data_IF_104262450693
#
_entry.id   IF_104262450693
#
_cell.length_a   1.000
_cell.length_b   1.000
_cell.length_c   1.000
_cell.angle_alpha   90.00
_cell.angle_beta   90.00
_cell.angle_gamma   90.00
#
_symmetry.space_group_name_H-M   'P 1'
#
loop_
_entity.id
_entity.type
_entity.pdbx_description
1 polymer ?
#
# COMPACT_ATOMS: atom_id res chain seq x y z
N UNK A 1 16.72 31.20 11.26
CA UNK A 1 16.64 29.61 11.60
C UNK A 1 15.90 29.07 10.65
N UNK A 2 15.89 27.87 9.12
CA UNK A 2 15.04 27.51 8.84
C UNK A 2 14.95 26.36 9.90
N UNK A 3 13.38 26.29 10.04
CA UNK A 3 12.87 25.21 10.87
C UNK A 3 13.15 23.83 10.00
N UNK A 4 13.31 23.07 10.36
CA UNK A 4 13.15 21.54 9.69
C UNK A 4 12.23 21.03 10.25
N UNK A 5 11.64 21.25 11.05
CA UNK A 5 9.98 21.09 11.50
C UNK A 5 9.00 21.97 11.12
N UNK A 6 7.58 21.91 10.30
CA UNK A 6 6.93 22.73 10.11
C UNK A 6 5.67 22.53 10.54
N UNK A 7 4.61 23.32 10.86
CA UNK A 7 3.18 22.90 10.72
C UNK A 7 2.58 21.73 9.85
N UNK A 8 3.20 21.52 8.23
CA UNK A 8 2.96 20.50 7.47
C UNK A 8 3.31 18.59 8.33
N UNK A 9 4.40 18.99 9.25
CA UNK A 9 4.88 17.54 9.56
C UNK A 9 3.70 17.10 10.68
N UNK A 10 3.17 17.79 11.51
CA UNK A 10 2.33 17.62 12.26
C UNK A 10 0.76 17.72 11.61
N UNK A 11 0.63 18.19 10.86
CA UNK A 11 -0.78 17.95 9.82
C UNK A 11 -0.75 16.54 8.85
N UNK A 12 0.79 15.90 8.69
CA UNK A 12 0.64 14.71 8.43
C UNK A 12 0.68 13.78 9.02
N UNK A 13 1.41 13.84 10.27
CA UNK A 13 1.25 13.13 11.44
C UNK A 13 0.08 12.70 11.77
N UNK A 14 -0.92 13.91 11.63
CA UNK A 14 -2.09 13.94 12.36
C UNK A 14 -3.05 12.67 11.11
N UNK A 15 -3.05 13.33 10.09
CA UNK A 15 -3.71 12.66 8.85
C UNK A 15 -3.40 11.10 8.94
N UNK A 16 -2.02 10.81 8.96
CA UNK A 16 -1.01 9.32 8.85
C UNK A 16 -1.68 8.46 9.98
N UNK A 17 -1.98 8.99 11.51
CA UNK A 17 -2.75 8.36 12.56
C UNK A 17 -3.81 8.39 12.16
N UNK A 18 -4.83 9.60 11.91
CA UNK A 18 -6.48 9.53 11.37
C UNK A 18 -6.49 8.27 10.34
N UNK A 19 -5.96 8.44 9.44
CA UNK A 19 -5.97 7.02 8.45
C UNK A 19 -5.85 5.60 8.85
N UNK A 20 -4.92 5.48 9.86
CA UNK A 20 -4.57 4.43 10.35
C UNK A 20 -5.51 3.83 11.44
N UNK A 21 -5.91 4.85 12.41
CA UNK A 21 -7.42 4.62 13.19
C UNK A 21 -8.44 3.91 12.44
N UNK A 22 -8.78 5.44 11.46
CA UNK A 22 -10.33 4.97 10.42
C UNK A 22 -9.73 3.25 9.72
N UNK A 23 -8.73 3.14 8.84
CA UNK A 23 -8.71 2.28 7.81
C UNK A 23 -8.88 1.00 8.85
N UNK A 24 -7.50 0.73 9.58
CA UNK A 24 -7.45 -0.52 10.09
C UNK A 24 -8.58 -0.46 11.10
N UNK A 25 -9.05 0.51 11.90
CA UNK A 25 -10.11 0.37 13.01
C UNK A 25 -11.84 -0.26 11.93
N UNK A 26 -12.15 0.49 11.14
CA UNK A 26 -13.04 -0.46 10.40
C UNK A 26 -12.49 -1.83 9.92
N UNK A 27 -11.19 -2.23 9.39
CA UNK A 27 -10.97 -3.82 9.09
C UNK A 27 -11.03 -4.44 10.52
N UNK A 28 -10.84 -4.11 11.56
CA UNK A 28 -11.23 -4.94 12.73
C UNK A 28 -12.60 -5.09 13.35
N UNK A 29 -13.27 -3.81 12.95
CA UNK A 29 -15.39 -3.76 13.43
C UNK A 29 -15.88 -4.80 11.87
N UNK A 30 -15.27 -5.12 11.00
CA UNK A 30 -15.88 -5.98 9.74
C UNK A 30 -16.83 -6.89 10.08
N UNK A 31 -15.85 -8.19 11.18
CA UNK A 31 -17.04 -9.13 11.53
C UNK A 31 -18.18 -8.76 12.00
N UNK A 32 -18.16 -7.86 13.11
CA UNK A 32 -19.61 -7.31 13.76
C UNK A 32 -20.59 -6.59 12.70
N UNK A 33 -19.78 -5.73 11.85
CA UNK A 33 -20.52 -4.63 11.16
C UNK A 33 -21.42 -5.28 9.66
N UNK A 34 -20.55 -6.74 9.36
CA UNK A 34 -20.86 -7.70 8.27
C UNK A 34 -22.37 -7.97 8.89
N UNK A 35 -22.69 -8.44 9.92
CA UNK A 35 -23.92 -9.09 11.05
C UNK A 35 -24.99 -8.18 10.83
N UNK A 36 -24.40 -6.94 10.71
CA UNK A 36 -25.70 -5.69 10.93
C UNK A 36 -25.67 -5.18 9.54
N UNK A 37 -25.16 -5.06 8.67
CA UNK A 37 -25.77 -4.25 7.63
C UNK A 37 -24.96 -5.19 6.27
N UNK A 38 -24.74 -5.81 6.48
CA UNK A 38 -23.80 -7.23 5.76
C UNK A 38 -23.28 -6.55 4.64
N UNK A 39 -22.59 -7.54 3.89
CA UNK A 39 -21.02 -7.84 3.62
C UNK A 39 -20.37 -6.73 2.16
N UNK A 40 -21.34 -6.07 1.45
CA UNK A 40 -21.76 -5.78 0.20
C UNK A 40 -21.85 -4.33 0.65
N UNK A 41 -22.44 -3.62 1.73
CA UNK A 41 -23.04 -2.25 2.64
C UNK A 41 -21.60 -2.19 3.26
N UNK A 42 -21.22 -2.99 4.35
CA UNK A 42 -19.77 -2.68 4.98
C UNK A 42 -18.39 -2.66 4.37
N UNK A 43 -18.45 -2.99 3.19
CA UNK A 43 -17.11 -2.78 1.63
C UNK A 43 -17.46 -1.68 1.38
N UNK A 44 -18.82 -0.94 0.96
CA UNK A 44 -19.43 0.37 0.49
C UNK A 44 -18.61 1.26 1.39
N UNK A 45 -19.29 0.94 2.25
CA UNK A 45 -18.86 2.18 3.28
C UNK A 45 -17.69 1.82 3.81
N UNK A 46 -17.26 1.02 3.95
CA UNK A 46 -15.23 0.56 4.27
C UNK A 46 -14.52 1.61 3.22
N UNK A 47 -14.78 1.56 1.96
CA UNK A 47 -14.49 2.35 0.75
C UNK A 47 -14.63 3.55 0.81
N UNK A 48 -15.88 4.16 1.17
CA UNK A 48 -16.18 5.86 1.21
C UNK A 48 -15.56 6.00 2.71
N UNK A 49 -14.93 5.44 3.39
CA UNK A 49 -14.06 6.15 4.09
C UNK A 49 -12.26 6.48 4.23
N UNK A 50 -12.31 4.95 3.75
CA UNK A 50 -10.71 4.96 3.65
C UNK A 50 -10.34 5.59 2.40
N UNK A 51 -11.53 5.69 1.13
CA UNK A 51 -10.37 6.19 -0.18
C UNK A 51 -10.43 7.45 -0.44
N UNK A 52 -11.48 8.51 0.61
CA UNK A 52 -11.42 10.15 0.52
C UNK A 52 -10.10 10.03 1.55
N UNK A 53 -9.90 9.59 2.48
CA UNK A 53 -9.11 9.93 3.63
C UNK A 53 -8.06 9.58 2.82
N UNK A 54 -7.28 8.35 2.00
CA UNK A 54 -6.10 8.41 1.28
C UNK A 54 -6.42 9.25 0.53
N UNK A 55 -6.95 9.78 -0.14
CA UNK A 55 -7.14 11.22 -1.34
C UNK A 55 -6.27 12.23 -0.92
N UNK A 56 -7.05 12.50 0.51
CA UNK A 56 -6.43 13.76 1.42
C UNK A 56 -4.83 13.78 1.44
N UNK A 57 -4.69 12.55 2.22
CA UNK A 57 -3.50 12.23 2.47
C UNK A 57 -2.62 12.74 1.46
N UNK A 58 -2.69 11.63 0.02
CA UNK A 58 -2.01 11.71 -1.24
C UNK A 58 -1.99 13.48 -2.28
N UNK A 59 -3.00 14.11 -1.69
CA UNK A 59 -3.27 15.53 -2.22
C UNK A 59 -2.54 16.48 -1.23
N UNK A 60 -2.44 16.35 -0.13
CA UNK A 60 -1.43 17.22 1.07
C UNK A 60 0.01 16.67 1.12
N UNK A 61 -0.05 15.50 1.13
CA UNK A 61 1.69 15.21 0.29
C UNK A 61 2.19 15.76 -0.95
N UNK A 62 1.54 15.88 -1.94
CA UNK A 62 1.62 16.55 -3.17
C UNK A 62 2.10 17.93 -2.76
N UNK A 63 1.60 18.73 -1.89
CA UNK A 63 1.40 20.41 -1.78
C UNK A 63 2.61 20.72 -0.65
N UNK A 64 2.69 19.20 0.10
CA UNK A 64 4.10 19.57 0.68
C UNK A 64 5.00 19.12 0.46
N UNK A 65 5.35 18.37 -0.33
CA UNK A 65 6.50 17.44 -0.39
C UNK A 65 8.00 17.86 -0.20
N UNK A 66 8.01 18.93 -0.36
CA UNK A 66 9.34 20.34 -0.37
C UNK A 66 9.60 20.91 0.63
N UNK A 67 8.42 20.75 1.88
CA UNK A 67 8.35 21.38 3.00
C UNK A 67 9.44 20.89 4.26
N UNK A 68 10.21 21.36 4.48
CA UNK A 68 11.09 21.11 6.31
C UNK A 68 12.51 21.51 5.57
N UNK A 69 13.20 20.35 6.24
CA UNK A 69 14.89 20.71 5.36
C UNK A 69 14.85 19.84 4.47
N UNK A 70 16.15 20.64 3.58
CA UNK A 70 16.51 19.59 2.64
C UNK A 70 17.69 18.61 2.78
N UNK A 71 17.58 17.00 3.13
CA UNK A 71 18.60 16.17 3.69
C UNK A 71 19.48 16.19 2.84
N UNK A 72 18.98 15.67 1.50
CA UNK A 72 19.65 15.42 0.45
C UNK A 72 19.13 15.55 -1.27
N UNK A 73 20.14 15.62 -2.04
CA UNK A 73 19.61 16.42 -3.36
C UNK A 73 20.21 15.32 -4.91
N UNK A 74 19.91 14.31 -5.38
CA UNK A 74 20.37 13.50 -6.14
C UNK A 74 19.65 13.33 -7.28
N UNK A 75 18.84 14.02 -7.88
CA UNK A 75 17.95 14.30 -8.80
C UNK A 75 18.77 14.37 -10.22
N UNK A 76 20.32 14.85 -9.87
CA UNK A 76 21.60 15.34 -10.83
C UNK A 76 22.44 13.72 -11.27
N UNK A 77 21.93 12.71 -10.18
CA UNK A 77 23.12 11.72 -9.90
C UNK A 77 22.73 10.71 -10.95
N UNK A 78 24.01 10.56 -12.22
CA UNK A 78 23.46 9.35 -12.71
C UNK A 78 23.08 7.95 -11.89
N UNK A 79 22.01 7.32 -13.14
CA UNK A 79 21.15 5.46 -12.48
C UNK A 79 20.17 6.35 -11.45
N UNK A 80 20.19 7.67 -10.91
CA UNK A 80 19.33 7.48 -9.65
C UNK A 80 17.42 8.03 -10.00
N UNK A 81 17.52 8.46 -11.28
CA UNK A 81 16.36 8.63 -11.92
C UNK A 81 15.81 7.62 -12.14
N UNK A 82 16.27 6.46 -13.07
CA UNK A 82 15.54 5.51 -13.52
C UNK A 82 15.84 4.41 -12.28
N UNK A 83 16.47 4.52 -11.32
CA UNK A 83 16.45 3.48 -10.12
C UNK A 83 15.38 3.86 -9.40
N UNK A 84 14.80 5.39 -9.17
CA UNK A 84 13.54 5.56 -8.74
C UNK A 84 12.41 4.77 -9.44
N UNK A 85 12.62 4.86 -11.05
CA UNK A 85 11.18 4.29 -12.01
C UNK A 85 10.89 3.14 -11.61
N UNK A 86 12.30 2.20 -11.58
CA UNK A 86 12.06 0.59 -11.76
C UNK A 86 11.58 0.14 -10.37
N UNK A 87 12.18 1.19 -9.18
CA UNK A 87 11.91 0.51 -7.78
C UNK A 87 9.82 0.90 -7.82
N UNK A 88 9.77 2.14 -8.20
CA UNK A 88 7.84 2.46 -7.94
C UNK A 88 7.58 1.53 -9.39
N UNK A 89 8.50 1.05 -9.68
CA UNK A 89 7.10 -0.06 -11.12
C UNK A 89 7.16 -1.22 -10.22
N UNK A 90 8.46 -1.93 -9.25
CA UNK A 90 8.39 -3.19 -8.90
C UNK A 90 7.10 -2.76 -7.24
N UNK A 91 7.29 -1.86 -6.91
CA UNK A 91 6.14 -1.52 -5.79
C UNK A 91 4.79 -1.72 -6.49
N UNK A 92 4.24 -1.06 -7.23
CA UNK A 92 3.52 -1.04 -8.04
C UNK A 92 2.66 -2.71 -8.26
N UNK A 93 3.82 -3.64 -8.83
CA UNK A 93 3.25 -4.83 -9.08
C UNK A 93 3.17 -5.87 -7.99
N UNK A 94 3.76 -4.93 -6.53
CA UNK A 94 3.34 -5.54 -5.18
C UNK A 94 2.07 -5.23 -4.93
N UNK A 95 1.75 -3.74 -4.69
CA UNK A 95 0.40 -3.55 -4.59
C UNK A 95 -0.59 -4.03 -5.92
N UNK A 96 -0.26 -4.99 -6.87
CA UNK A 96 -1.27 -5.88 -7.38
C UNK A 96 -2.41 -6.18 -6.29
N UNK A 97 -3.70 -6.33 -6.75
CA UNK A 97 -4.76 -7.07 -5.54
C UNK A 97 -4.66 -8.46 -5.77
N UNK A 98 -3.77 -9.36 -5.87
CA UNK A 98 -3.75 -10.58 -6.26
C UNK A 98 -4.88 -11.13 -4.84
N UNK A 99 -5.35 -10.73 -4.37
CA UNK A 99 -6.59 -10.95 -3.22
C UNK A 99 -8.41 -10.31 -3.74
N UNK A 100 -8.11 -9.65 -4.96
CA UNK A 100 -9.30 -9.60 -5.42
C UNK A 100 -9.77 -10.13 -6.24
N UNK A 101 -10.80 -11.30 -6.55
CA UNK A 101 -11.79 -11.98 -7.08
C UNK A 101 -12.85 -11.19 -7.97
N UNK A 102 -12.29 -10.84 -8.91
CA UNK A 102 -12.92 -9.88 -9.95
C UNK A 102 -14.34 -10.38 -9.94
N UNK A 103 -14.89 -11.25 -9.74
CA UNK A 103 -15.92 -11.42 -9.66
C UNK A 103 -16.91 -10.84 -8.59
N UNK A 104 -16.23 -10.83 -7.50
CA UNK A 104 -16.69 -10.17 -6.51
C UNK A 104 -16.92 -8.31 -6.21
N UNK A 105 -16.02 -8.09 -7.37
CA UNK A 105 -15.61 -6.62 -7.45
C UNK A 105 -16.78 -6.51 -8.44
N UNK A 106 -17.39 -7.01 -9.40
CA UNK A 106 -18.73 -6.86 -10.41
C UNK A 106 -19.61 -7.19 -9.55
N UNK A 107 -19.68 -7.37 -8.47
CA UNK A 107 -20.84 -7.67 -7.35
C UNK A 107 -21.86 -8.77 -7.84
N UNK A 108 -21.07 -9.82 -8.47
CA UNK A 108 -21.63 -11.23 -9.29
C UNK A 108 -21.36 -11.65 -7.78
N UNK A 109 -20.28 -12.59 -7.47
CA UNK A 109 -20.19 -13.46 -6.06
C UNK A 109 -20.37 -12.14 -4.77
N UNK A 110 -20.97 -13.02 -3.81
CA UNK A 110 -20.24 -12.40 -2.71
C UNK A 110 -19.04 -12.15 -2.29
N UNK A 111 -18.94 -11.02 -1.61
CA UNK A 111 -17.92 -10.21 -1.55
C UNK A 111 -17.22 -11.44 0.28
N UNK A 112 -16.21 -11.86 -0.50
CA UNK A 112 -15.23 -12.96 1.15
C UNK A 112 -14.12 -12.59 1.28
N UNK A 113 -13.24 -12.97 2.64
CA UNK A 113 -11.87 -13.03 3.02
C UNK A 113 -11.60 -14.46 2.29
N UNK A 114 -10.43 -14.47 1.59
CA UNK A 114 -9.72 -16.02 1.35
C UNK A 114 -8.86 -15.92 1.73
N UNK A 115 -8.01 -17.11 1.87
CA UNK A 115 -6.71 -17.52 1.85
C UNK A 115 -6.28 -18.20 0.68
N UNK A 116 -5.45 -17.22 -0.09
CA UNK A 116 -4.18 -17.10 -1.09
C UNK A 116 -3.10 -17.76 -0.68
N UNK A 117 -2.35 -18.45 -1.56
CA UNK A 117 -1.19 -19.06 -1.78
C UNK A 117 -0.57 -19.08 -2.97
N UNK A 118 -0.63 -18.46 -4.03
CA UNK A 118 -0.61 -17.92 -5.35
C UNK A 118 -0.13 -16.97 -5.81
N UNK A 119 0.50 -16.92 -6.98
CA UNK A 119 1.12 -15.59 -7.63
C UNK A 119 1.92 -14.80 -6.51
N UNK A 120 2.02 -13.64 -6.52
CA UNK A 120 2.80 -12.97 -5.41
C UNK A 120 2.71 -13.63 -4.36
N UNK A 121 1.91 -13.85 -3.88
CA UNK A 121 1.65 -14.26 -2.68
C UNK A 121 2.55 -15.60 -1.81
N UNK A 122 3.02 -16.47 -2.86
CA UNK A 122 4.10 -17.41 -2.91
C UNK A 122 5.49 -16.84 -2.88
N UNK A 123 5.48 -15.01 -3.07
CA UNK A 123 6.57 -14.40 -2.77
C UNK A 123 6.63 -14.17 -1.65
N UNK A 124 5.74 -13.17 -0.67
CA UNK A 124 5.18 -13.03 0.50
C UNK A 124 3.85 -12.92 0.32
N UNK A 125 3.54 -13.16 1.95
CA UNK A 125 1.97 -13.44 2.61
C UNK A 125 1.58 -11.75 2.68
N UNK A 126 2.24 -10.74 2.20
CA UNK A 126 2.23 -8.84 2.69
C UNK A 126 2.28 -8.12 1.52
N UNK A 127 2.02 -8.52 0.18
CA UNK A 127 2.82 -7.89 -0.54
C UNK A 127 2.44 -6.18 -1.06
N UNK A 128 1.19 -5.74 -0.70
CA UNK A 128 0.77 -4.67 -0.19
C UNK A 128 2.10 -4.13 0.56
N UNK A 129 2.75 -4.63 1.88
CA UNK A 129 3.03 -3.58 2.89
C UNK A 129 4.49 -3.55 1.86
N UNK A 130 5.19 -4.75 1.52
CA UNK A 130 6.21 -4.79 0.27
C UNK A 130 6.45 -3.53 -0.76
N UNK A 131 5.11 -3.54 -1.01
CA UNK A 131 4.97 -2.18 -2.32
C UNK A 131 5.17 -1.20 -1.57
N UNK A 132 4.43 -1.16 -0.56
CA UNK A 132 4.32 0.41 0.14
C UNK A 132 5.62 0.89 0.78
N UNK A 133 6.37 -0.10 0.91
CA UNK A 133 8.40 0.17 1.90
C UNK A 133 9.16 0.52 0.46
N UNK A 134 8.82 -0.02 -0.50
CA UNK A 134 9.70 0.25 -1.84
C UNK A 134 9.42 1.95 -2.38
N UNK A 135 7.87 1.58 -2.52
CA UNK A 135 7.64 2.81 -2.76
C UNK A 135 8.03 4.24 -1.54
N UNK A 136 7.77 4.06 -0.75
CA UNK A 136 8.16 5.25 0.44
C UNK A 136 10.03 5.42 0.20
N UNK A 137 10.57 4.17 0.24
CA UNK A 137 12.16 4.00 -0.32
C UNK A 137 12.25 5.16 -1.30
N UNK A 138 11.96 4.88 -2.51
CA UNK A 138 12.32 5.27 -3.70
C UNK A 138 11.80 6.64 -3.40
N UNK A 139 10.93 7.20 -3.01
CA UNK A 139 10.31 8.83 -2.90
C UNK A 139 10.96 9.59 -1.87
N UNK A 140 11.35 8.67 -0.67
CA UNK A 140 12.03 9.36 0.29
C UNK A 140 13.46 9.75 -0.66
N UNK A 141 14.33 8.90 -1.22
CA UNK A 141 15.65 8.92 -2.40
C UNK A 141 15.03 10.40 -3.12
N UNK A 142 13.84 10.19 -3.81
CA UNK A 142 14.05 11.05 -5.17
C UNK A 142 13.67 13.13 -4.37
N UNK A 143 12.94 12.70 -3.32
CA UNK A 143 12.83 13.92 -2.61
C UNK A 143 13.95 14.64 -1.66
N UNK A 144 14.08 13.74 -0.71
CA UNK A 144 15.38 14.29 0.34
C UNK A 144 14.81 15.10 1.00
N UNK A 145 13.21 15.32 1.47
CA UNK A 145 13.12 16.30 2.49
C UNK A 145 12.73 15.62 3.67
N UNK A 146 12.92 16.58 4.92
CA UNK A 146 12.18 16.25 6.24
C UNK A 146 11.02 15.30 6.14
N UNK A 147 10.21 16.31 5.66
CA UNK A 147 8.35 15.85 5.57
C UNK A 147 8.47 14.79 4.70
N UNK A 148 8.92 14.67 3.85
CA UNK A 148 9.17 13.09 3.04
C UNK A 148 9.44 12.02 3.82
N UNK A 149 10.39 12.22 4.67
CA UNK A 149 11.42 10.96 5.75
C UNK A 149 9.65 10.93 6.57
N UNK A 150 9.52 11.87 7.50
CA UNK A 150 8.61 11.90 8.36
C UNK A 150 7.26 11.04 7.27
N UNK A 151 6.84 11.41 6.42
CA UNK A 151 5.90 10.95 5.68
C UNK A 151 5.90 9.38 5.47
N UNK A 152 7.20 8.81 5.18
CA UNK A 152 7.73 7.67 4.60
C UNK A 152 7.90 6.92 5.90
N UNK A 153 8.51 7.07 6.84
CA UNK A 153 8.01 6.79 8.42
C UNK A 153 7.18 6.45 8.79
N UNK A 154 6.48 6.95 8.98
CA UNK A 154 4.35 6.78 9.52
C UNK A 154 4.32 5.97 8.24
N UNK A 155 4.28 5.96 6.99
CA UNK A 155 3.30 5.15 6.26
C UNK A 155 4.23 3.61 6.31
N UNK A 156 5.45 3.65 6.74
CA UNK A 156 5.76 2.24 6.63
C UNK A 156 5.69 1.64 8.21
N UNK A 157 5.23 2.33 9.20
CA UNK A 157 5.05 1.93 10.42
C UNK A 157 3.58 1.78 10.59
N UNK A 158 2.97 2.23 9.90
CA UNK A 158 1.61 1.99 10.00
C UNK A 158 1.15 0.26 8.70
N UNK A 159 1.78 0.08 7.92
CA UNK A 159 2.02 -1.14 7.11
C UNK A 159 2.44 -2.10 8.04
N UNK A 160 3.84 -1.77 8.73
CA UNK A 160 4.51 -2.54 9.46
C UNK A 160 3.00 -3.23 10.64
N UNK A 161 2.55 -2.48 11.28
CA UNK A 161 1.29 -2.87 11.86
C UNK A 161 -0.12 -3.42 11.46
N UNK A 162 0.15 -2.67 10.23
CA UNK A 162 -1.25 -3.76 9.45
C UNK A 162 -0.57 -5.00 9.01
N UNK A 163 0.50 -5.54 8.72
CA UNK A 163 0.48 -6.87 8.69
C UNK A 163 0.32 -7.85 9.90
N UNK A 164 0.79 -7.29 11.58
CA UNK A 164 0.34 -8.11 12.51
C UNK A 164 -1.10 -8.40 12.65
N UNK A 165 -1.76 -6.78 12.35
CA UNK A 165 -3.34 -6.75 12.39
C UNK A 165 -4.09 -7.60 11.75
N UNK A 166 -3.57 -7.74 10.21
CA UNK A 166 -3.63 -8.59 9.51
C UNK A 166 -3.82 -10.27 9.77
N UNK A 167 -2.56 -10.60 9.95
CA UNK A 167 -2.13 -11.78 10.48
C UNK A 167 -3.22 -12.67 11.60
N UNK A 168 -3.43 -11.44 12.81
CA UNK A 168 -3.96 -11.43 13.86
C UNK A 168 -5.92 -11.73 13.66
N UNK A 169 -6.09 -11.16 12.45
CA UNK A 169 -7.42 -11.30 11.98
C UNK A 169 -7.75 -12.18 11.04
N UNK A 170 -6.88 -12.95 10.43
CA UNK A 170 -7.16 -14.23 9.56
C UNK A 170 -6.67 -15.08 10.69
N UNK A 171 -5.89 -15.48 11.28
CA UNK A 171 -5.83 -16.72 12.60
C UNK A 171 -7.03 -16.59 13.52
N UNK A 172 -7.56 -15.05 13.69
CA UNK A 172 -9.23 -15.08 14.37
C UNK A 172 -9.71 -15.92 14.27
N UNK A 173 -10.37 -15.80 12.13
CA UNK A 173 -11.01 -15.93 11.47
C UNK A 173 -11.14 -17.58 10.65
N UNK A 174 -10.27 -17.70 10.47
CA UNK A 174 -9.49 -19.17 9.99
C UNK A 174 -8.51 -20.57 10.90
N UNK A 175 -8.54 -19.98 11.74
CA UNK A 175 -7.29 -21.25 13.00
C UNK A 175 -6.65 -21.73 12.26
N UNK A 176 -6.34 -23.28 12.52
CA UNK A 176 -5.45 -23.85 11.86
C UNK A 176 -4.67 -23.82 9.81
N UNK A 177 -6.21 -23.11 9.35
CA UNK A 177 -6.15 -23.19 8.28
C UNK A 177 -5.10 -22.21 7.45
N UNK A 178 -5.43 -20.87 8.79
CA UNK A 178 -4.05 -20.04 8.44
C UNK A 178 -2.93 -20.18 8.68
N UNK A 179 -2.76 -20.83 10.30
CA UNK A 179 -1.36 -21.43 10.53
C UNK A 179 -0.49 -21.72 9.50
N UNK A 180 -1.29 -22.88 8.72
CA UNK A 180 -0.73 -23.56 7.82
C UNK A 180 -0.56 -22.73 6.69
N UNK A 181 -1.16 -21.89 6.00
CA UNK A 181 -0.62 -20.86 5.26
C UNK A 181 0.56 -20.11 5.64
N UNK A 182 0.52 -19.69 6.79
CA UNK A 182 2.17 -19.43 7.47
C UNK A 182 2.93 -19.62 7.40
N UNK A 183 2.87 -21.07 7.74
CA UNK A 183 3.91 -21.92 7.58
C UNK A 183 4.22 -21.90 5.93
N UNK A 184 3.72 -22.41 5.01
CA UNK A 184 4.03 -22.17 3.58
C UNK A 184 4.21 -20.93 3.08
N UNK A 185 4.33 -19.78 4.02
CA UNK A 185 4.34 -18.25 3.28
C UNK A 185 5.68 -17.32 4.11
N UNK A 186 5.85 -16.40 4.02
CA UNK A 186 6.70 -15.23 4.73
C UNK A 186 6.12 -14.06 4.72
N UNK A 187 6.37 -13.43 5.79
CA UNK A 187 6.56 -11.49 5.30
C UNK A 187 7.29 -10.74 4.84
N UNK A 188 8.84 -11.74 4.98
CA UNK A 188 10.01 -11.18 4.12
C UNK A 188 9.91 -11.84 2.87
N UNK A 189 9.90 -10.80 1.36
CA UNK A 189 9.71 -11.36 -0.08
C UNK A 189 11.06 -12.39 0.00
N UNK A 190 10.56 -13.97 -1.01
CA UNK A 190 11.16 -14.70 -1.23
C UNK A 190 11.58 -15.70 -0.02
N UNK A 191 11.65 -15.12 1.46
CA UNK A 191 12.23 -16.00 2.33
C UNK A 191 11.68 -17.32 2.32
N UNK A 192 10.18 -17.33 2.39
CA UNK A 192 9.06 -19.01 2.20
C UNK A 192 10.36 -19.94 0.82
N UNK A 193 10.62 -19.34 -0.09
CA UNK A 193 11.14 -19.89 -1.01
C UNK A 193 12.62 -20.65 -1.15
N UNK A 194 13.20 -19.51 -0.36
CA UNK A 194 14.98 -20.19 0.09
C UNK A 194 14.80 -20.91 0.87
N UNK A 195 13.47 -21.18 1.84
CA UNK A 195 13.90 -22.27 2.73
C UNK A 195 13.02 -23.45 2.57
N UNK A 196 12.49 -23.30 0.99
CA UNK A 196 11.91 -24.66 0.51
C UNK A 196 10.51 -25.18 1.36
N UNK A 197 9.96 -23.94 1.72
CA UNK A 197 8.35 -23.87 2.08
C UNK A 197 7.55 -23.46 1.27
N UNK A 198 8.25 -23.13 -0.12
CA UNK A 198 7.54 -22.38 -1.08
C UNK A 198 8.13 -22.66 -1.79
N UNK A 199 6.97 -22.71 -3.19
CA UNK A 199 7.64 -22.57 -4.65
C UNK A 199 7.67 -21.77 -5.54
N UNK A 200 8.13 -21.65 -6.33
CA UNK A 200 7.67 -20.22 -7.28
C UNK A 200 7.09 -20.64 -8.95
N UNK A 201 5.63 -20.51 -8.73
CA UNK A 201 5.15 -21.21 -10.66
C UNK A 201 4.91 -19.96 -10.94
N UNK A 202 5.65 -19.85 -12.20
CA UNK A 202 6.01 -18.87 -13.04
C UNK A 202 4.52 -18.26 -13.71
N UNK A 203 3.48 -19.64 -13.99
CA UNK A 203 2.82 -19.50 -15.15
C UNK A 203 1.49 -18.79 -14.05
N UNK A 204 1.29 -18.51 -13.30
CA UNK A 204 0.51 -17.93 -12.32
C UNK A 204 0.45 -16.60 -12.72
N UNK A 205 1.94 -15.96 -13.22
CA UNK A 205 2.01 -14.55 -13.13
C UNK A 205 1.62 -14.32 -14.94
N UNK A 206 1.31 -15.24 -15.41
CA UNK A 206 0.49 -14.69 -16.81
C UNK A 206 -0.89 -14.59 -17.02
N UNK A 207 -0.76 -13.46 -16.12
CA UNK A 207 -2.50 -13.22 -15.92
C UNK A 207 -2.80 -12.09 -16.28
N UNK A 208 -4.20 -11.75 -17.15
CA UNK A 208 -4.18 -10.73 -18.00
C UNK A 208 -4.33 -9.64 -16.58
N UNK A 209 -4.41 -9.55 -15.74
CA UNK A 209 -4.52 -8.41 -14.07
C UNK A 209 -3.23 -8.08 -14.48
N UNK A 210 -1.63 -8.48 -14.84
CA UNK A 210 -0.41 -7.89 -14.63
C UNK A 210 -0.26 -7.05 -15.92
N UNK A 211 -0.79 -7.26 -17.17
CA UNK A 211 -0.87 -6.35 -18.16
C UNK A 211 -2.24 -4.96 -18.11
N UNK A 212 -2.87 -5.22 -16.98
CA UNK A 212 -3.71 -4.14 -16.24
C UNK A 212 -2.86 -3.66 -15.66
N UNK A 213 -2.46 -4.17 -14.89
CA UNK A 213 -1.25 -3.53 -13.63
C UNK A 213 -0.32 -2.26 -14.72
N UNK A 214 0.43 -3.40 -15.62
CA UNK A 214 1.56 -2.56 -16.14
C UNK A 214 1.21 -1.37 -17.02
N UNK A 215 -0.15 -1.49 -17.61
CA UNK A 215 -0.68 -0.42 -18.25
C UNK A 215 -0.97 1.03 -17.24
N UNK A 216 -1.85 0.53 -16.31
CA UNK A 216 -1.83 1.46 -15.19
C UNK A 216 -0.73 2.47 -14.78
N UNK A 217 0.57 1.54 -14.25
CA UNK A 217 1.22 2.25 -13.97
C UNK A 217 2.11 3.13 -14.64
N UNK A 218 1.60 2.94 -16.42
CA UNK A 218 2.77 3.36 -17.35
C UNK A 218 1.99 4.42 -17.54
N UNK A 219 0.18 4.24 -17.02
CA UNK A 219 -0.68 5.46 -17.26
C UNK A 219 -0.33 6.58 -16.18
N UNK A 220 -0.15 5.77 -14.89
CA UNK A 220 0.12 7.09 -13.39
C UNK A 220 1.51 7.60 -13.62
N UNK A 221 2.27 6.99 -14.51
CA UNK A 221 3.45 8.00 -14.82
C UNK A 221 3.73 8.82 -15.91
N UNK A 222 2.73 8.83 -16.69
CA UNK A 222 2.45 9.62 -17.71
C UNK A 222 1.95 10.71 -17.14
N UNK A 223 1.19 10.12 -16.28
CA UNK A 223 -0.67 11.29 -15.78
C UNK A 223 0.49 12.17 -14.45
N UNK A 224 1.37 11.55 -13.77
CA UNK A 224 2.20 11.65 -12.48
C UNK A 224 2.37 13.77 -12.29
N UNK A 225 2.99 14.14 -13.81
CA UNK A 225 3.06 15.51 -13.88
C UNK A 225 1.80 16.46 -13.86
N UNK A 226 0.85 15.71 -14.71
CA UNK A 226 -0.66 16.36 -14.53
C UNK A 226 -1.51 16.63 -12.95
N UNK A 227 -1.26 15.30 -12.11
CA UNK A 227 -1.46 15.23 -11.15
C UNK A 227 -1.05 16.25 -10.21
N UNK A 228 0.35 16.50 -9.95
CA UNK A 228 0.79 17.04 -9.47
C UNK A 228 0.89 18.57 -9.41
N UNK A 229 0.04 19.18 -10.95
CA UNK A 229 -0.46 20.44 -11.42
C UNK A 229 -1.95 20.80 -10.75
N UNK A 230 -2.63 18.98 -10.85
CA UNK A 230 -4.06 19.51 -10.68
C UNK A 230 -4.92 19.46 -8.72
N UNK A 231 -3.68 18.73 -8.21
CA UNK A 231 -3.46 18.94 -6.85
C UNK A 231 -2.86 20.30 -6.07
N UNK A 232 -2.18 20.66 -6.87
CA UNK A 232 -2.02 22.41 -6.43
C UNK A 232 -3.11 23.10 -6.40
N UNK A 233 -4.25 23.20 -7.09
CA UNK A 233 -5.26 24.03 -7.78
C UNK A 233 -6.24 24.03 -6.22
N UNK A 234 -6.23 23.04 -5.41
CA UNK A 234 -7.16 22.54 -4.16
C UNK A 234 -6.23 23.41 -2.84
N UNK A 235 -7.21 24.34 -2.67
CA UNK A 235 -6.60 25.34 -1.23
C UNK A 235 -6.33 24.17 -0.60
N UNK A 236 -5.32 24.00 0.99
CA UNK A 236 -5.13 23.87 1.76
C UNK A 236 -4.59 24.62 2.50
#
# INVERSE_FOLDING_TARGET
MSTWLTPSHFVMAGLLLGFAIAHSGLAALRPWGEVKIGARLYRILFALVSVPFATILIIYFFNHRYDGAQLWMVQGVPGVQPFVWIASFISFLFLYPATFNLLEVAAVAKPQVHLYETGIIRITRHPQMVGQVIWCVAHTLWLGTSFTLLTSIGLILHHGFAVWHGDRRLTKRFGEAFTEVKARTSILPFAAIFRGQQTLIWSEFLRPAYVGVTAFVLGFWWAHPFLMQATSRVPW
#
